data_IF_667189106536
#
_entry.id   IF_667189106536
#
_cell.length_a   1.000
_cell.length_b   1.000
_cell.length_c   1.000
_cell.angle_alpha   90.00
_cell.angle_beta   90.00
_cell.angle_gamma   90.00
#
_symmetry.space_group_name_H-M   'P 1'
#
loop_
_entity.id
_entity.type
_entity.pdbx_description
1 polymer ?
#
# COMPACT_ATOMS: atom_id res chain seq x y z
N UNK A 1 29.92 -20.79 1.90
CA UNK A 1 28.44 -20.52 1.92
C UNK A 1 28.50 -19.67 3.16
N UNK A 2 28.40 -18.70 2.68
CA UNK A 2 28.42 -17.37 3.88
C UNK A 2 26.77 -16.72 4.47
N UNK A 3 26.30 -16.86 5.40
CA UNK A 3 25.06 -16.34 5.61
C UNK A 3 24.58 -14.95 6.07
N UNK A 4 23.70 -14.76 5.19
CA UNK A 4 23.37 -13.44 4.93
C UNK A 4 22.13 -13.20 5.18
N UNK A 5 21.62 -13.17 6.36
CA UNK A 5 20.66 -12.76 7.30
C UNK A 5 20.68 -11.57 8.02
N UNK A 6 19.79 -10.46 7.39
CA UNK A 6 19.35 -9.48 7.79
C UNK A 6 18.57 -9.78 9.30
N UNK A 7 18.35 -8.86 10.03
CA UNK A 7 17.71 -8.76 11.68
C UNK A 7 16.52 -9.34 11.55
N UNK A 8 16.18 -10.65 11.20
CA UNK A 8 14.60 -10.75 11.62
C UNK A 8 14.55 -10.94 13.17
N UNK A 9 13.39 -10.13 13.12
CA UNK A 9 12.95 -10.37 14.68
C UNK A 9 12.69 -11.64 15.30
N UNK A 10 13.88 -11.87 16.27
CA UNK A 10 14.46 -13.04 16.65
C UNK A 10 13.39 -13.64 17.86
N UNK A 11 11.94 -13.31 17.95
CA UNK A 11 11.25 -14.05 19.25
C UNK A 11 9.65 -14.05 18.48
N UNK A 12 9.38 -15.41 17.68
CA UNK A 12 7.92 -15.68 17.66
C UNK A 12 7.36 -15.86 16.23
N UNK A 13 6.50 -16.15 15.76
CA UNK A 13 6.61 -16.35 14.31
C UNK A 13 6.59 -14.72 13.29
N UNK A 14 7.27 -14.62 12.11
CA UNK A 14 7.83 -13.51 11.49
C UNK A 14 6.51 -12.65 11.52
N UNK A 15 6.49 -11.43 11.74
CA UNK A 15 5.23 -10.62 12.09
C UNK A 15 5.98 -9.32 10.85
N UNK A 16 6.73 -8.59 11.01
CA UNK A 16 7.20 -7.94 9.97
C UNK A 16 8.61 -8.09 9.97
N UNK A 17 8.97 -7.11 8.24
CA UNK A 17 10.84 -6.70 8.45
C UNK A 17 10.96 -5.80 9.59
N UNK A 18 11.90 -5.41 10.23
CA UNK A 18 12.72 -4.32 10.61
C UNK A 18 13.35 -3.50 9.48
N UNK A 19 12.49 -2.79 8.91
CA UNK A 19 12.51 -1.82 7.96
C UNK A 19 12.29 -0.33 8.41
N UNK A 20 13.15 0.58 8.61
CA UNK A 20 13.17 1.94 9.15
C UNK A 20 12.13 2.61 8.04
N UNK A 21 11.18 3.74 8.37
CA UNK A 21 10.70 4.02 7.57
C UNK A 21 11.32 5.32 6.38
N UNK A 22 12.78 5.80 6.95
CA UNK A 22 13.79 6.10 5.85
C UNK A 22 14.04 4.98 4.69
N UNK A 23 14.32 4.33 5.21
CA UNK A 23 14.70 2.78 4.25
C UNK A 23 13.51 2.99 3.33
N UNK A 24 12.18 2.65 3.67
CA UNK A 24 10.95 2.85 2.71
C UNK A 24 10.80 3.55 2.15
N UNK A 25 10.90 4.63 2.38
CA UNK A 25 11.01 6.18 2.01
C UNK A 25 12.20 6.43 0.75
N UNK A 26 13.62 5.53 1.06
CA UNK A 26 14.54 6.35 -0.17
C UNK A 26 14.08 4.93 -0.99
N UNK A 27 13.73 3.67 -1.06
CA UNK A 27 13.25 2.98 -1.56
C UNK A 27 12.22 2.95 -2.43
N UNK A 28 11.28 3.58 -1.98
CA UNK A 28 10.09 4.46 -3.00
C UNK A 28 10.48 5.35 -3.71
N UNK A 29 11.50 6.06 -3.49
CA UNK A 29 11.82 7.16 -4.59
C UNK A 29 12.69 6.31 -5.58
N UNK A 30 13.84 5.51 -5.22
CA UNK A 30 14.54 4.65 -6.11
C UNK A 30 13.59 3.87 -7.06
N UNK A 31 12.47 3.53 -6.68
CA UNK A 31 11.36 2.80 -7.42
C UNK A 31 10.54 3.61 -8.66
N UNK A 32 10.02 4.67 -7.58
CA UNK A 32 9.70 5.67 -8.91
C UNK A 32 10.48 5.94 -10.14
N UNK A 33 11.83 6.58 -9.18
CA UNK A 33 12.45 7.38 -10.79
C UNK A 33 12.95 6.01 -11.67
N UNK A 34 12.41 4.89 -11.46
CA UNK A 34 12.91 3.56 -12.01
C UNK A 34 12.19 3.37 -13.07
N UNK A 35 10.86 3.81 -12.48
CA UNK A 35 9.52 3.72 -13.32
C UNK A 35 9.43 4.97 -14.77
N UNK A 36 10.57 6.29 -14.64
CA UNK A 36 10.43 7.38 -14.80
C UNK A 36 9.19 8.46 -14.54
N UNK A 37 9.46 8.52 -13.45
CA UNK A 37 8.34 9.38 -12.47
C UNK A 37 9.37 10.20 -12.05
N UNK A 38 8.98 11.85 -12.28
CA UNK A 38 9.70 13.01 -11.79
C UNK A 38 9.03 13.10 -10.05
N UNK A 39 10.00 13.30 -9.47
CA UNK A 39 9.66 13.72 -7.95
C UNK A 39 9.86 14.98 -7.53
N UNK A 40 8.57 15.53 -7.55
CA UNK A 40 8.32 17.09 -7.20
C UNK A 40 8.47 17.45 -5.79
N UNK A 41 9.25 18.41 -5.30
CA UNK A 41 9.46 18.75 -4.20
C UNK A 41 8.12 18.58 -3.35
N UNK A 42 7.11 17.79 -2.30
CA UNK A 42 5.89 17.46 -2.11
C UNK A 42 5.75 18.93 -1.39
N UNK A 43 5.14 19.71 -1.75
CA UNK A 43 4.37 20.49 -0.93
C UNK A 43 2.37 19.92 -0.56
N UNK A 44 2.05 21.43 0.49
CA UNK A 44 0.96 20.88 0.71
C UNK A 44 -0.36 20.53 0.07
N UNK A 45 -0.95 19.12 0.05
CA UNK A 45 -2.34 19.19 -0.57
C UNK A 45 -3.86 19.02 -0.09
N UNK A 46 -3.79 20.48 0.08
CA UNK A 46 -4.92 20.77 1.11
C UNK A 46 -3.95 21.37 2.74
N UNK A 47 -4.81 20.69 3.68
CA UNK A 47 -4.06 20.42 4.71
C UNK A 47 -2.99 19.50 5.40
N UNK A 48 -3.08 18.51 4.48
CA UNK A 48 -1.61 17.42 4.60
C UNK A 48 -0.70 17.47 3.52
N UNK A 49 0.72 16.87 3.81
CA UNK A 49 1.52 16.84 2.88
C UNK A 49 1.75 15.50 2.78
N UNK A 50 1.92 14.85 1.20
CA UNK A 50 2.30 13.76 0.78
C UNK A 50 4.03 13.11 1.37
N UNK A 51 4.61 12.39 1.26
CA UNK A 51 6.00 11.74 1.44
C UNK A 51 6.63 11.76 -0.41
N UNK A 52 5.62 11.54 -0.92
CA UNK A 52 6.14 11.86 -2.46
C UNK A 52 4.59 12.02 -3.54
N UNK A 53 4.95 13.35 -3.73
CA UNK A 53 4.09 13.58 -4.86
C UNK A 53 5.09 13.31 -6.51
N UNK A 54 4.75 12.32 -7.38
CA UNK A 54 5.90 12.72 -9.00
C UNK A 54 4.96 12.29 -9.86
N UNK A 55 5.02 12.95 -11.06
CA UNK A 55 4.26 12.83 -12.48
C UNK A 55 5.20 12.23 -13.13
N UNK A 56 4.48 11.35 -14.20
CA UNK A 56 5.33 10.83 -15.24
C UNK A 56 4.33 11.45 -16.57
N UNK A 57 4.80 11.84 -17.62
CA UNK A 57 4.49 11.90 -18.78
C UNK A 57 4.09 11.02 -19.74
N UNK A 58 3.39 10.52 -20.79
CA UNK A 58 3.33 9.81 -21.90
C UNK A 58 2.49 10.58 -22.59
N UNK A 59 3.03 11.00 -23.87
CA UNK A 59 2.29 11.73 -24.86
C UNK A 59 1.61 12.83 -24.26
N UNK A 60 0.20 13.08 -24.42
CA UNK A 60 -0.08 13.83 -23.64
C UNK A 60 -1.00 13.35 -22.55
N UNK A 61 -0.61 12.35 -21.49
CA UNK A 61 -1.12 11.95 -20.83
C UNK A 61 -0.78 11.97 -19.98
N UNK A 62 -0.49 12.63 -18.74
CA UNK A 62 0.07 12.54 -17.46
C UNK A 62 -0.37 12.05 -16.29
N UNK A 63 0.96 11.04 -15.83
CA UNK A 63 -0.01 10.35 -14.69
C UNK A 63 0.92 10.81 -13.51
N UNK A 64 0.39 10.85 -12.48
CA UNK A 64 0.04 11.24 -10.91
C UNK A 64 0.01 10.43 -10.10
N UNK A 65 1.11 10.59 -8.78
CA UNK A 65 0.89 9.76 -7.66
C UNK A 65 1.31 10.69 -6.68
N UNK A 66 0.53 9.98 -5.42
CA UNK A 66 0.84 10.61 -4.08
C UNK A 66 0.46 10.00 -2.99
N UNK A 67 1.98 9.34 -2.50
CA UNK A 67 2.30 8.78 -1.50
C UNK A 67 2.51 8.97 -0.21
N UNK A 68 1.68 7.69 0.85
CA UNK A 68 2.59 7.90 1.95
C UNK A 68 3.27 7.13 2.55
N UNK A 69 4.79 7.25 3.70
CA UNK A 69 5.10 5.95 3.72
C UNK A 69 4.94 5.99 5.46
N UNK A 70 4.77 4.51 5.81
CA UNK A 70 4.40 4.75 7.52
C UNK A 70 5.61 3.44 7.67
N UNK A 71 6.27 3.08 8.86
CA UNK A 71 7.15 2.28 9.67
C UNK A 71 6.35 1.37 9.81
N UNK A 72 4.93 0.79 9.47
CA UNK A 72 4.02 -0.23 9.90
C UNK A 72 2.80 0.01 9.94
N UNK A 73 1.99 -1.40 9.77
CA UNK A 73 0.73 -1.28 9.83
C UNK A 73 0.19 -0.99 10.74
N UNK A 74 0.63 -1.13 11.54
CA UNK A 74 -0.41 -0.20 12.95
C UNK A 74 -0.44 1.34 12.89
N UNK A 75 0.27 1.93 11.41
CA UNK A 75 0.37 3.38 11.23
C UNK A 75 -0.45 3.69 9.74
N UNK A 76 -1.31 2.62 9.75
CA UNK A 76 -1.90 2.33 8.30
C UNK A 76 -2.91 3.30 7.93
N UNK A 77 -4.01 3.03 8.99
CA UNK A 77 -5.01 4.08 9.54
C UNK A 77 -4.66 5.33 9.25
N UNK A 78 -3.58 6.12 9.79
CA UNK A 78 -3.06 7.15 10.05
C UNK A 78 -2.80 7.86 8.32
N UNK A 79 -1.93 7.08 8.30
CA UNK A 79 -1.31 7.29 6.51
C UNK A 79 -2.54 7.31 5.45
N UNK A 80 -3.68 6.11 5.54
CA UNK A 80 -4.70 6.90 4.74
C UNK A 80 -5.78 7.72 5.12
N UNK A 81 -6.12 8.21 5.90
CA UNK A 81 -6.23 9.22 7.14
C UNK A 81 -5.86 10.81 6.25
N UNK A 82 -4.44 10.42 6.21
CA UNK A 82 -3.43 11.42 5.03
C UNK A 82 -4.18 11.38 3.61
N UNK A 83 -4.11 10.43 3.10
CA UNK A 83 -4.09 10.02 2.08
C UNK A 83 -5.64 10.68 1.55
N UNK A 84 -6.95 10.52 2.25
CA UNK A 84 -8.10 11.07 2.23
C UNK A 84 -8.32 12.20 2.30
N UNK A 85 -7.46 13.38 3.27
CA UNK A 85 -7.47 14.70 3.14
C UNK A 85 -6.83 14.94 1.84
N UNK A 86 -5.87 14.62 1.41
CA UNK A 86 -5.16 15.01 0.24
C UNK A 86 -6.43 14.55 -0.79
N UNK A 87 -6.86 13.66 -0.90
CA UNK A 87 -7.73 13.16 -2.14
C UNK A 87 -8.58 14.01 -2.16
N UNK A 88 -9.65 14.49 -0.64
CA UNK A 88 -10.82 15.24 -0.85
C UNK A 88 -10.32 16.77 -1.13
N UNK A 89 -9.07 17.27 -1.04
CA UNK A 89 -8.72 18.67 -1.81
C UNK A 89 -8.01 18.66 -3.18
N UNK A 90 -7.73 17.32 -3.53
CA UNK A 90 -6.54 17.12 -5.37
C UNK A 90 -7.60 16.22 -5.67
N UNK A 91 -8.78 15.80 -5.93
CA UNK A 91 -9.63 15.05 -6.25
C UNK A 91 -9.02 13.99 -6.94
N UNK A 92 -10.03 12.80 -7.55
CA UNK A 92 -9.21 11.69 -8.02
C UNK A 92 -8.77 11.18 -8.75
N UNK A 93 -7.89 12.95 -9.83
CA UNK A 93 -7.32 12.34 -10.70
C UNK A 93 -5.69 11.68 -10.29
N UNK A 94 -5.08 12.04 -9.68
CA UNK A 94 -4.13 11.21 -8.71
C UNK A 94 -4.17 9.70 -8.54
N UNK A 95 -3.00 8.99 -8.18
CA UNK A 95 -3.29 7.59 -7.91
C UNK A 95 -2.71 7.99 -6.14
N UNK A 96 -3.66 7.36 -5.11
CA UNK A 96 -3.39 7.96 -3.61
C UNK A 96 -2.80 6.02 -3.23
N UNK A 97 -1.09 6.16 -2.56
CA UNK A 97 -1.16 5.23 -2.09
C UNK A 97 -0.24 5.29 -0.67
N UNK A 98 -0.40 4.12 0.33
CA UNK A 98 0.25 3.88 1.31
C UNK A 98 1.64 2.79 0.83
N UNK A 99 2.64 3.40 1.41
CA UNK A 99 3.94 2.52 1.50
C UNK A 99 4.47 1.92 2.84
N UNK A 100 4.41 0.52 3.01
CA UNK A 100 4.71 -0.33 4.06
C UNK A 100 6.34 -0.85 3.98
N UNK A 101 6.46 -1.21 4.79
CA UNK A 101 7.60 -2.16 4.95
C UNK A 101 7.04 -3.65 5.09
N UNK A 102 7.04 -4.88 4.30
CA UNK A 102 7.31 -6.16 3.98
C UNK A 102 6.49 -6.77 5.26
N UNK A 103 5.11 -6.86 5.36
CA UNK A 103 4.10 -7.64 6.60
C UNK A 103 3.97 -9.24 6.33
N UNK A 104 4.00 -9.69 7.41
CA UNK A 104 3.50 -11.26 7.38
C UNK A 104 2.21 -11.06 6.81
N UNK A 105 1.66 -12.05 5.29
CA UNK A 105 0.37 -12.20 4.95
C UNK A 105 -0.91 -12.39 5.78
N UNK A 106 -0.09 -13.15 7.14
CA UNK A 106 -1.43 -13.12 7.81
C UNK A 106 -2.21 -12.03 8.66
N UNK A 107 -1.05 -11.24 9.29
CA UNK A 107 -1.33 -10.25 9.88
C UNK A 107 -1.89 -9.13 8.74
N UNK A 108 -1.61 -8.99 7.43
CA UNK A 108 -2.32 -8.49 6.75
C UNK A 108 -3.82 -8.81 6.29
N UNK A 109 -3.58 -9.91 6.02
CA UNK A 109 -4.76 -10.65 6.28
C UNK A 109 -5.86 -10.08 7.32
N UNK A 110 -5.00 -10.61 8.50
CA UNK A 110 -6.12 -9.98 9.95
C UNK A 110 -6.53 -8.53 9.87
N UNK A 111 -5.45 -7.95 9.48
CA UNK A 111 -6.09 -6.25 9.23
C UNK A 111 -7.06 -6.02 8.31
N UNK A 112 -6.82 -6.65 7.04
CA UNK A 112 -7.67 -6.49 6.24
C UNK A 112 -9.15 -6.72 6.13
N UNK A 113 -9.60 -7.72 7.34
CA UNK A 113 -10.60 -8.54 7.65
C UNK A 113 -11.28 -8.02 9.15
N UNK A 114 -10.67 -6.85 9.67
CA UNK A 114 -10.98 -6.77 10.99
C UNK A 114 -12.07 -5.38 10.69
N UNK A 115 -12.95 -5.76 11.77
CA UNK A 115 -14.39 -4.97 12.08
C UNK A 115 -15.10 -5.51 10.67
N UNK A 116 -15.40 -6.53 10.09
CA UNK A 116 -16.05 -7.05 9.26
C UNK A 116 -15.37 -6.57 7.93
N UNK A 117 -14.14 -6.63 7.39
CA UNK A 117 -13.52 -6.07 5.89
C UNK A 117 -13.61 -4.25 6.61
N UNK A 118 -13.97 -3.59 7.13
CA UNK A 118 -13.84 -1.97 7.33
C UNK A 118 -12.71 -1.77 6.40
N UNK A 119 -11.59 -2.38 7.04
CA UNK A 119 -10.25 -1.56 6.12
C UNK A 119 -10.57 -1.97 4.79
N UNK A 120 -10.86 -3.27 4.52
CA UNK A 120 -10.40 -3.68 3.49
C UNK A 120 -11.63 -2.60 2.30
N UNK A 121 -13.00 -2.67 2.64
CA UNK A 121 -13.97 -1.64 1.85
C UNK A 121 -13.52 0.01 1.89
N UNK A 122 -12.76 -0.06 3.12
CA UNK A 122 -12.57 1.29 2.68
C UNK A 122 -11.66 1.86 1.64
N UNK A 123 -10.50 0.81 1.51
CA UNK A 123 -9.15 0.97 0.48
C UNK A 123 -10.26 1.12 -0.67
N UNK A 124 -11.03 0.03 -1.00
CA UNK A 124 -11.59 -0.18 -2.45
C UNK A 124 -12.33 1.02 -2.39
N UNK A 125 -13.46 1.47 -1.34
CA UNK A 125 -14.19 2.70 -1.72
C UNK A 125 -13.39 3.73 -2.05
N UNK A 126 -12.48 4.12 -1.36
CA UNK A 126 -11.16 5.30 -1.75
C UNK A 126 -10.33 5.12 -3.08
N UNK A 127 -10.44 3.99 -3.59
CA UNK A 127 -9.51 3.40 -4.89
C UNK A 127 -7.76 4.02 -3.88
N UNK A 128 -7.63 2.97 -3.18
CA UNK A 128 -6.55 3.50 -2.80
C UNK A 128 -5.26 2.40 -2.61
N UNK A 129 -4.30 2.25 -2.69
CA UNK A 129 -3.20 1.78 -3.17
C UNK A 129 -2.77 1.27 -1.86
N UNK A 130 -2.18 -0.46 -1.61
CA UNK A 130 -1.10 -0.47 -0.73
C UNK A 130 0.15 -0.83 -1.02
N UNK A 131 0.94 -0.72 -0.72
CA UNK A 131 2.55 -1.34 -1.56
C UNK A 131 3.60 -1.27 -0.38
N UNK A 132 4.13 -2.36 -0.35
CA UNK A 132 5.41 -3.07 0.10
C UNK A 132 6.79 -2.96 -0.30
N UNK A 133 7.74 -2.40 0.33
CA UNK A 133 9.48 -2.11 0.52
C UNK A 133 10.17 -3.18 1.05
N UNK A 134 10.28 -4.14 0.16
CA UNK A 134 11.31 -4.90 0.69
C UNK A 134 12.51 -4.55 0.65
N UNK A 135 13.40 -4.33 1.68
CA UNK A 135 14.77 -3.58 1.44
C UNK A 135 15.78 -4.48 1.49
N UNK A 136 14.79 -5.57 1.35
CA UNK A 136 16.51 -7.19 1.56
C UNK A 136 16.25 -7.36 0.13
N UNK A 137 15.48 -6.99 -0.55
CA UNK A 137 15.30 -7.78 -2.09
C UNK A 137 15.37 -6.22 -2.93
N UNK A 138 15.16 -5.02 -2.47
CA UNK A 138 15.72 -3.60 -3.06
C UNK A 138 13.82 -3.95 -3.96
N UNK A 139 13.15 -4.27 -3.62
CA UNK A 139 12.05 -4.69 -4.65
C UNK A 139 10.65 -3.69 -3.76
N UNK A 140 9.52 -3.52 -4.77
CA UNK A 140 8.14 -3.03 -4.19
C UNK A 140 7.29 -4.18 -4.91
N UNK A 141 6.39 -3.92 -4.04
CA UNK A 141 5.58 -5.31 -4.38
C UNK A 141 3.89 -4.13 -3.97
N UNK A 142 2.80 -4.49 -5.21
CA UNK A 142 1.89 -4.11 -5.08
C UNK A 142 0.73 -5.04 -4.38
N UNK A 143 0.26 -4.52 -3.49
CA UNK A 143 -0.98 -5.48 -2.59
C UNK A 143 -2.10 -5.27 -2.99
N UNK A 144 -2.42 -4.14 -2.52
CA UNK A 144 -4.20 -3.63 -3.01
C UNK A 144 -4.16 -2.57 -3.76
N UNK A 145 -4.61 -2.86 -4.64
CA UNK A 145 -5.17 -1.70 -6.12
C UNK A 145 -3.82 -2.00 -6.58
N UNK A 146 -4.00 -0.80 -8.15
CA UNK A 146 -3.06 -0.41 -8.74
C UNK A 146 -2.79 0.69 -9.30
N UNK A 147 -1.73 0.96 -9.88
CA UNK A 147 -1.67 2.85 -10.43
C UNK A 147 -1.90 2.23 -11.47
N UNK A 148 -2.57 3.06 -11.93
CA UNK A 148 -3.75 3.62 -13.21
C UNK A 148 -2.25 3.39 -14.83
N UNK A 149 -0.87 3.96 -14.27
CA UNK A 149 0.11 3.76 -15.32
C UNK A 149 0.51 2.18 -16.08
N UNK A 150 0.70 2.07 -16.93
CA UNK A 150 0.98 0.25 -17.00
C UNK A 150 2.74 0.19 -17.03
N UNK A 151 3.40 1.43 -16.99
CA UNK A 151 4.79 0.84 -16.31
C UNK A 151 5.25 0.81 -15.51
N UNK A 152 4.24 0.75 -14.73
CA UNK A 152 4.60 0.44 -13.28
C UNK A 152 4.65 -1.49 -13.46
N UNK A 153 3.43 -1.65 -14.43
CA UNK A 153 3.76 -3.27 -14.32
C UNK A 153 5.30 -4.42 -14.76
N UNK A 154 5.85 -3.68 -15.18
CA UNK A 154 7.36 -4.36 -15.47
C UNK A 154 8.31 -3.73 -14.19
N UNK A 155 7.91 -3.29 -13.04
CA UNK A 155 9.06 -3.13 -12.33
C UNK A 155 8.31 -3.65 -10.70
N UNK A 156 6.81 -3.65 -10.62
CA UNK A 156 6.79 -4.73 -9.56
C UNK A 156 7.02 -5.93 -9.62
N UNK A 157 7.78 -6.61 -8.31
CA UNK A 157 7.77 -8.08 -8.49
C UNK A 157 7.03 -8.97 -8.53
N UNK A 158 5.40 -8.65 -8.50
CA UNK A 158 4.10 -9.22 -8.28
C UNK A 158 2.98 -8.41 -9.01
N UNK A 159 2.89 -7.86 -10.48
CA UNK A 159 2.12 -6.91 -10.65
C UNK A 159 0.71 -7.64 -10.92
N UNK A 160 -0.26 -7.34 -9.90
CA UNK A 160 -1.81 -7.88 -9.55
C UNK A 160 -1.59 -9.03 -8.61
N UNK A 161 -0.74 -9.09 -8.42
CA UNK A 161 -0.96 -10.00 -6.54
C UNK A 161 -2.70 -9.13 -5.85
N UNK A 162 -3.66 -9.32 -6.05
CA UNK A 162 -4.44 -8.76 -5.16
C UNK A 162 -5.29 -10.13 -4.21
N UNK A 163 -4.75 -9.33 -3.02
CA UNK A 163 -5.80 -10.06 -1.96
C UNK A 163 -7.32 -10.08 -2.08
N UNK A 164 -7.85 -9.27 -3.02
CA UNK A 164 -9.50 -9.05 -3.18
C UNK A 164 -10.39 -10.41 -2.91
N UNK A 165 -9.95 -11.31 -4.07
CA UNK A 165 -10.86 -12.70 -4.42
C UNK A 165 -10.76 -13.21 -2.99
N UNK A 166 -9.67 -13.74 -2.16
CA UNK A 166 -9.51 -14.01 -0.75
C UNK A 166 -10.04 -13.06 0.33
N UNK A 167 -9.85 -11.96 0.68
CA UNK A 167 -10.71 -11.39 1.07
C UNK A 167 -12.26 -11.21 1.40
N UNK A 168 -12.65 -10.70 0.11
CA UNK A 168 -13.82 -10.93 -0.63
C UNK A 168 -14.83 -12.25 -0.21
N UNK A 169 -14.21 -13.32 -0.52
CA UNK A 169 -14.60 -14.67 -0.49
C UNK A 169 -14.93 -14.73 1.11
N UNK A 170 -13.97 -14.61 1.89
CA UNK A 170 -13.97 -15.04 3.37
C UNK A 170 -14.61 -13.62 3.81
N UNK A 171 -15.06 -12.58 3.57
CA UNK A 171 -16.22 -11.60 4.25
C UNK A 171 -17.55 -11.97 3.66
N UNK A 172 -17.69 -12.47 2.58
CA UNK A 172 -18.89 -12.99 2.28
C UNK A 172 -19.73 -14.49 3.28
N UNK A 173 -18.82 -15.25 3.53
CA UNK A 173 -18.64 -16.10 4.08
C UNK A 173 -19.36 -15.98 5.86
N UNK A 174 -18.65 -14.62 6.81
CA UNK A 174 -18.76 -14.04 7.50
C UNK A 174 -20.26 -13.80 7.41
N UNK A 175 -20.68 -12.81 6.82
CA UNK A 175 -22.25 -12.59 6.58
C UNK A 175 -23.35 -13.26 6.27
N UNK A 176 -22.87 -14.65 5.72
CA UNK A 176 -23.64 -15.30 5.14
C UNK A 176 -23.75 -16.08 7.25
N UNK A 177 -23.48 -16.50 7.37
CA UNK A 177 -23.69 -17.16 8.67
C UNK A 177 -24.36 -16.25 10.02
N UNK A 178 -24.08 -15.08 9.97
CA UNK A 178 -24.64 -14.19 10.54
C UNK A 178 -26.01 -14.10 10.63
N UNK A 179 -26.29 -13.82 8.61
CA UNK A 179 -27.53 -14.30 8.49
C UNK A 179 -28.08 -15.38 9.20
N UNK A 180 -27.51 -16.19 9.00
CA UNK A 180 -28.25 -17.89 9.25
C UNK A 180 -28.74 -17.87 10.67
N UNK A 181 -27.80 -17.14 11.72
CA UNK A 181 -27.99 -16.61 12.87
C UNK A 181 -28.87 -16.24 13.22
N UNK A 182 -29.17 -14.98 12.71
CA UNK A 182 -30.43 -14.19 12.74
C UNK A 182 -31.91 -14.47 12.62
N UNK A 183 -31.84 -15.75 11.79
CA UNK A 183 -33.02 -16.34 11.21
C UNK A 183 -33.50 -17.42 11.82
N UNK A 184 -32.76 -17.87 13.30
CA UNK A 184 -32.83 -18.79 14.13
C UNK A 184 -33.31 -18.43 15.34
#
# INVERSE_FOLDING_TARGET
MTDTGGPRVTEGPFRAYAASVEDVRKGTETFLRSVGYDLASPDYLGFARPDFHARRKEGDKTYEVVLVTEAGIEKAVDGFVRLAAMKASKGPAPDYGLVLPPINEYLLLEWLQNEKGRNFYELKRQDFMLWMYNPVEEAMWSWVGGPRDKAFASHFVLPGFSPDVIVGQRLAWVIEEEFEEEEK
#
